data_IF_469691815783
#
_entry.id   IF_469691815783
#
_cell.length_a   1.000
_cell.length_b   1.000
_cell.length_c   1.000
_cell.angle_alpha   90.00
_cell.angle_beta   90.00
_cell.angle_gamma   90.00
#
_symmetry.space_group_name_H-M   'P 1'
#
loop_
_entity.id
_entity.type
_entity.pdbx_description
1 polymer ?
#
# COMPACT_ATOMS: atom_id res chain seq x y z
N UNK A 1 9.99 -69.21 14.21
CA UNK A 1 10.08 -67.85 15.25
C UNK A 1 10.98 -66.63 14.32
N UNK A 2 11.57 -66.61 13.52
CA UNK A 2 12.03 -65.84 12.37
C UNK A 2 11.12 -65.27 11.38
N UNK A 3 10.29 -66.02 11.13
CA UNK A 3 9.07 -65.26 10.11
C UNK A 3 8.06 -64.39 11.16
N UNK A 4 8.10 -64.72 12.32
CA UNK A 4 6.79 -64.19 12.74
C UNK A 4 7.66 -62.36 13.26
N UNK A 5 9.16 -62.27 13.77
CA UNK A 5 10.17 -61.49 14.20
C UNK A 5 10.10 -60.69 12.97
N UNK A 6 10.62 -61.02 11.67
CA UNK A 6 10.62 -60.54 10.87
C UNK A 6 8.92 -59.54 10.44
N UNK A 7 7.88 -60.50 10.27
CA UNK A 7 6.62 -59.31 10.22
C UNK A 7 5.99 -58.35 11.15
N UNK A 8 6.81 -58.38 12.53
CA UNK A 8 6.89 -57.04 13.56
C UNK A 8 7.23 -55.93 13.31
N UNK A 9 8.69 -56.40 12.76
CA UNK A 9 10.07 -55.77 12.65
C UNK A 9 9.70 -54.58 11.00
N UNK A 10 8.39 -55.32 10.24
CA UNK A 10 8.27 -54.43 9.12
C UNK A 10 6.97 -53.74 9.18
N UNK A 11 6.05 -53.92 10.15
CA UNK A 11 5.02 -53.28 10.37
C UNK A 11 5.40 -51.84 11.56
N UNK A 12 6.33 -52.56 12.32
CA UNK A 12 7.29 -51.19 13.45
C UNK A 12 7.62 -50.32 12.42
N UNK A 13 8.25 -50.09 11.12
CA UNK A 13 8.95 -49.58 10.20
C UNK A 13 7.97 -48.46 9.56
N UNK A 14 6.78 -49.57 9.50
CA UNK A 14 5.89 -48.77 8.59
C UNK A 14 4.69 -47.72 9.38
N UNK A 15 4.74 -48.15 10.45
CA UNK A 15 4.01 -47.31 11.54
C UNK A 15 4.95 -45.68 11.85
N UNK A 16 6.25 -46.09 11.81
CA UNK A 16 7.26 -44.72 11.90
C UNK A 16 6.94 -43.69 10.61
N UNK A 17 6.64 -43.86 9.48
CA UNK A 17 6.73 -43.35 8.15
C UNK A 17 5.46 -42.49 8.88
N UNK A 18 4.78 -43.07 8.86
CA UNK A 18 3.25 -42.00 9.23
C UNK A 18 3.03 -40.94 9.90
N UNK A 19 4.39 -40.65 10.78
CA UNK A 19 4.43 -38.99 12.06
C UNK A 19 4.71 -38.11 11.00
N UNK A 20 4.40 -38.24 9.68
CA UNK A 20 4.82 -37.10 9.00
C UNK A 20 3.47 -35.90 8.59
N UNK A 21 2.78 -35.45 9.83
CA UNK A 21 1.76 -34.46 9.64
C UNK A 21 2.49 -32.66 10.01
N UNK A 22 3.38 -32.83 9.18
CA UNK A 22 3.96 -31.12 9.24
C UNK A 22 3.00 -30.15 9.17
N UNK A 23 2.77 -29.34 10.40
CA UNK A 23 2.11 -28.60 10.67
C UNK A 23 2.42 -27.19 9.85
N UNK A 24 1.76 -26.80 9.11
CA UNK A 24 1.93 -25.80 7.93
C UNK A 24 1.94 -24.01 8.99
N UNK A 25 2.88 -23.47 9.32
CA UNK A 25 2.63 -22.04 9.53
C UNK A 25 0.68 -21.83 9.44
N UNK A 26 0.49 -20.76 10.41
CA UNK A 26 -1.00 -20.04 9.95
C UNK A 26 -0.50 -18.92 9.57
N UNK A 27 -1.16 -18.62 8.19
CA UNK A 27 -0.83 -17.36 7.73
C UNK A 27 -1.58 -16.11 8.06
N UNK A 28 -0.51 -15.41 8.35
CA UNK A 28 -1.23 -13.69 8.75
C UNK A 28 -1.45 -13.12 7.10
N UNK A 29 -2.19 -12.09 7.30
CA UNK A 29 -2.77 -11.29 6.37
C UNK A 29 -2.74 -9.57 6.80
N UNK A 30 -2.45 -8.98 6.07
CA UNK A 30 -2.21 -7.64 6.39
C UNK A 30 -2.64 -6.88 5.57
N UNK A 31 -3.15 -5.34 6.08
CA UNK A 31 -3.97 -4.57 5.18
C UNK A 31 -2.73 -3.33 4.93
N UNK A 32 -2.56 -2.63 4.03
CA UNK A 32 -2.70 -1.75 3.96
C UNK A 32 -3.04 -0.53 5.01
N UNK A 33 -2.51 0.78 5.67
CA UNK A 33 -3.53 1.93 6.48
C UNK A 33 -2.84 3.04 6.23
N UNK A 34 -3.28 4.44 6.03
CA UNK A 34 -3.20 5.81 6.11
C UNK A 34 -2.07 6.10 7.45
N UNK A 35 -1.66 6.54 7.22
CA UNK A 35 -0.65 6.96 8.61
C UNK A 35 -1.77 7.71 9.55
N UNK A 36 -2.19 7.48 10.66
CA UNK A 36 -2.70 7.86 11.66
C UNK A 36 -2.46 9.02 12.18
N UNK A 37 -0.99 9.16 12.31
CA UNK A 37 -0.34 11.00 12.37
C UNK A 37 -0.90 11.87 12.60
N UNK A 38 -1.75 12.70 12.60
CA UNK A 38 -2.48 13.80 12.19
C UNK A 38 -1.43 14.85 13.02
N UNK A 39 -0.15 14.72 12.15
CA UNK A 39 0.32 16.52 12.55
C UNK A 39 -0.04 17.59 11.62
N UNK A 40 -1.58 17.59 11.65
CA UNK A 40 -2.26 18.90 11.42
C UNK A 40 -2.77 19.39 12.56
N UNK A 41 -2.51 19.77 13.24
CA UNK A 41 -3.55 21.26 13.78
C UNK A 41 -5.14 21.30 13.03
N UNK A 42 -5.92 20.26 14.20
CA UNK A 42 -6.86 20.34 14.03
C UNK A 42 -7.88 21.97 13.71
N UNK A 43 -6.98 23.01 13.67
CA UNK A 43 -7.94 24.35 13.50
C UNK A 43 -8.86 23.90 12.48
N UNK A 44 -10.24 24.60 12.58
CA UNK A 44 -11.02 24.21 11.75
C UNK A 44 -10.82 25.01 10.12
N UNK A 45 -10.21 23.90 9.78
CA UNK A 45 -9.83 24.25 8.05
C UNK A 45 -10.71 24.07 7.43
N UNK A 46 -11.34 25.59 7.23
CA UNK A 46 -12.62 25.36 5.73
C UNK A 46 -11.98 23.95 4.83
N UNK A 47 -13.52 23.32 5.00
CA UNK A 47 -13.32 22.42 3.93
C UNK A 47 -13.25 22.97 2.49
N UNK A 48 -12.13 22.24 2.01
CA UNK A 48 -12.26 22.45 0.26
C UNK A 48 -13.19 22.01 -0.48
N UNK A 49 -13.60 22.74 -1.19
CA UNK A 49 -14.79 22.97 -2.32
C UNK A 49 -14.64 21.82 -3.72
N UNK A 50 -13.43 20.99 -3.42
CA UNK A 50 -13.10 19.89 -4.78
C UNK A 50 -13.24 18.51 -4.23
N UNK A 51 -13.52 18.01 -5.27
CA UNK A 51 -13.62 16.50 -5.35
C UNK A 51 -11.84 16.20 -5.57
N UNK A 52 -11.40 14.83 -5.26
CA UNK A 52 -10.10 13.88 -6.00
C UNK A 52 -10.47 12.79 -5.92
N UNK A 53 -10.20 12.06 -6.91
CA UNK A 53 -9.98 10.58 -7.00
C UNK A 53 -8.45 9.97 -7.11
N UNK A 54 -8.30 9.16 -6.98
CA UNK A 54 -6.99 8.46 -6.85
C UNK A 54 -7.29 7.28 -7.83
N UNK A 55 -6.81 7.17 -8.76
CA UNK A 55 -6.20 5.65 -9.40
C UNK A 55 -6.44 5.62 -10.79
N UNK A 56 -5.99 5.16 -11.58
CA UNK A 56 -5.41 3.92 -11.68
C UNK A 56 -3.78 3.59 -11.17
N UNK A 57 -3.25 2.61 -10.46
CA UNK A 57 -1.92 2.67 -10.19
C UNK A 57 -1.49 1.27 -10.96
N UNK A 58 -0.10 1.56 -11.15
CA UNK A 58 0.94 0.79 -11.62
C UNK A 58 1.71 0.32 -10.93
N UNK A 59 2.20 -1.02 -10.85
CA UNK A 59 3.05 -1.41 -9.22
C UNK A 59 3.92 -2.61 -10.76
N UNK A 60 5.43 -2.81 -10.24
CA UNK A 60 6.14 -3.74 -10.65
C UNK A 60 5.50 -5.25 -10.07
N UNK A 61 5.57 -6.08 -11.18
CA UNK A 61 4.91 -7.17 -11.49
C UNK A 61 5.49 -8.32 -9.84
N UNK A 62 6.60 -8.01 -9.64
CA UNK A 62 6.91 -8.52 -8.25
C UNK A 62 6.58 -8.70 -7.46
N UNK A 63 5.65 -7.28 -6.67
CA UNK A 63 5.08 -7.52 -5.74
C UNK A 63 3.41 -6.94 -5.94
N UNK A 64 3.16 -7.27 -7.48
CA UNK A 64 1.44 -7.48 -7.85
C UNK A 64 1.09 -9.18 -7.29
N UNK A 65 0.92 -9.32 -6.00
CA UNK A 65 0.23 -10.43 -5.65
C UNK A 65 0.19 -10.52 -3.93
N UNK A 66 -0.19 -11.64 -3.80
CA UNK A 66 -0.82 -11.71 -2.40
C UNK A 66 0.10 -11.71 -1.54
N UNK A 67 1.08 -12.30 -1.70
CA UNK A 67 2.63 -12.65 -0.80
C UNK A 67 3.27 -11.25 -0.52
N UNK A 68 3.41 -11.04 1.15
CA UNK A 68 4.66 -10.06 1.18
C UNK A 68 6.23 -10.00 0.52
N UNK A 69 6.42 -9.29 -0.50
CA UNK A 69 7.69 -9.70 -0.84
C UNK A 69 9.01 -8.92 -0.51
N UNK A 70 9.87 -9.59 0.45
CA UNK A 70 11.00 -8.65 1.08
C UNK A 70 12.69 -8.83 0.48
N UNK A 71 13.32 -7.72 0.84
CA UNK A 71 15.34 -7.89 0.16
C UNK A 71 15.05 -8.79 1.35
N UNK A 72 16.19 -9.73 0.76
CA UNK A 72 16.82 -10.66 1.61
C UNK A 72 18.16 -10.55 1.55
N UNK A 73 18.81 -10.03 0.33
CA UNK A 73 20.10 -9.76 -0.24
C UNK A 73 20.03 -8.28 -1.32
N UNK A 74 21.68 -8.38 -1.46
CA UNK A 74 21.30 -7.00 -2.52
C UNK A 74 20.34 -7.11 -3.63
N UNK A 75 20.45 -8.34 -4.47
CA UNK A 75 19.61 -9.18 -5.46
C UNK A 75 18.91 -9.75 -5.57
N UNK A 76 18.31 -10.39 -4.16
CA UNK A 76 17.63 -11.31 -3.55
C UNK A 76 15.93 -11.22 -2.81
N UNK A 77 15.01 -11.71 -3.35
CA UNK A 77 13.99 -11.39 -2.69
C UNK A 77 13.39 -12.63 -2.12
N UNK A 78 12.74 -12.29 -1.16
CA UNK A 78 11.93 -13.64 -0.74
C UNK A 78 10.50 -13.30 -0.71
N UNK A 79 9.69 -14.29 -1.13
CA UNK A 79 8.21 -13.93 -0.83
C UNK A 79 7.71 -14.72 -0.07
N UNK A 80 6.94 -14.48 1.22
CA UNK A 80 6.65 -15.06 2.46
C UNK A 80 5.33 -15.60 2.25
N UNK A 81 4.96 -16.96 2.12
CA UNK A 81 3.91 -17.65 1.46
C UNK A 81 2.69 -17.69 2.74
N UNK A 82 3.24 -17.48 3.93
CA UNK A 82 2.49 -17.32 5.43
C UNK A 82 2.53 -15.86 5.55
N UNK A 83 3.21 -15.02 5.18
CA UNK A 83 2.73 -13.70 5.02
C UNK A 83 2.08 -12.79 4.20
N UNK A 84 0.71 -12.54 3.94
CA UNK A 84 -0.24 -12.11 2.69
C UNK A 84 -0.83 -10.62 2.73
N UNK A 85 -0.81 -10.11 2.39
CA UNK A 85 -1.88 -8.96 1.95
C UNK A 85 -3.65 -9.65 1.61
N UNK A 86 -4.13 -8.51 2.61
CA UNK A 86 -5.09 -9.07 2.75
C UNK A 86 -6.46 -8.56 1.73
N UNK A 87 -5.94 -7.09 0.80
CA UNK A 87 -6.34 -7.43 -0.67
C UNK A 87 -5.49 -7.12 -1.61
N UNK A 88 -5.46 -7.23 -2.88
CA UNK A 88 -4.12 -6.64 -4.24
C UNK A 88 -3.97 -5.34 -3.45
N UNK A 89 -2.54 -5.39 -3.90
CA UNK A 89 -1.63 -4.12 -3.65
C UNK A 89 -2.41 -2.42 -4.90
N UNK A 90 -2.46 -3.17 -5.90
CA UNK A 90 -3.25 -2.18 -6.79
C UNK A 90 -4.63 -1.77 -6.17
N UNK A 91 -5.34 -2.65 -5.37
CA UNK A 91 -6.41 -1.73 -4.50
C UNK A 91 -6.24 -1.15 -3.49
N UNK A 92 -5.53 -1.58 -2.34
CA UNK A 92 -5.09 -0.71 -1.50
C UNK A 92 -3.95 0.51 -1.34
N UNK A 93 -3.08 0.76 -2.37
CA UNK A 93 -2.42 1.87 -2.66
C UNK A 93 -3.24 2.99 -2.72
N UNK A 94 -4.05 2.66 -4.14
CA UNK A 94 -5.20 4.20 -4.27
C UNK A 94 -5.81 4.11 -3.36
N UNK A 95 -6.43 3.19 -2.40
CA UNK A 95 -7.43 3.34 -1.04
C UNK A 95 -6.58 4.36 -0.04
N UNK A 96 -5.16 4.22 0.45
CA UNK A 96 -4.51 4.71 1.14
C UNK A 96 -4.36 5.89 0.89
N UNK A 97 -3.84 6.21 -0.54
CA UNK A 97 -3.06 7.63 -1.02
C UNK A 97 -4.75 8.43 -0.74
N UNK A 98 -6.22 7.74 -0.98
CA UNK A 98 -7.30 8.64 -0.90
C UNK A 98 -7.54 8.75 0.48
N UNK A 99 -7.47 8.06 1.64
CA UNK A 99 -7.35 8.16 3.11
C UNK A 99 -6.97 9.69 3.39
N UNK A 100 -5.50 9.46 3.17
CA UNK A 100 -3.90 10.44 3.52
C UNK A 100 -4.89 11.57 2.81
N UNK A 101 -4.77 11.92 1.65
CA UNK A 101 -5.05 13.24 0.78
C UNK A 101 -6.70 13.84 1.72
N UNK A 102 -7.70 12.87 1.88
CA UNK A 102 -8.60 13.20 2.54
C UNK A 102 -8.67 14.25 4.02
N UNK A 103 -7.73 13.75 4.20
CA UNK A 103 -6.98 14.28 5.78
C UNK A 103 -6.43 15.48 5.65
N UNK A 104 -5.10 15.40 4.54
CA UNK A 104 -4.21 16.47 4.33
C UNK A 104 -4.86 17.58 3.35
N UNK A 105 -6.00 17.30 2.72
CA UNK A 105 -6.91 18.66 1.88
C UNK A 105 -7.85 18.92 2.78
N UNK A 106 -8.42 18.78 3.11
CA UNK A 106 -9.98 18.47 3.56
C UNK A 106 -11.09 18.59 2.75
N UNK A 107 -10.77 18.19 1.65
CA UNK A 107 -11.46 18.25 0.17
C UNK A 107 -12.67 17.61 0.63
N UNK A 108 -14.04 17.97 -0.01
CA UNK A 108 -15.48 17.55 0.21
C UNK A 108 -15.47 16.41 -0.24
N UNK A 109 -14.54 15.46 -1.16
CA UNK A 109 -14.82 13.98 -1.20
C UNK A 109 -13.32 13.73 -2.07
N UNK A 110 -12.73 12.65 -1.22
CA UNK A 110 -11.46 11.69 -2.17
C UNK A 110 -11.62 10.57 -1.90
N UNK A 111 -12.18 9.91 -3.33
CA UNK A 111 -12.09 8.49 -3.67
C UNK A 111 -11.31 8.01 -3.96
N UNK A 112 -10.99 6.07 -4.13
CA UNK A 112 -9.97 5.58 -4.72
C UNK A 112 -10.99 5.43 -6.35
N UNK A 113 -10.24 5.08 -7.14
CA UNK A 113 -10.86 5.06 -8.79
C UNK A 113 -11.34 3.68 -8.78
N UNK A 114 -11.60 2.45 -7.95
CA UNK A 114 -12.53 1.53 -8.10
C UNK A 114 -14.02 1.38 -6.90
N UNK A 115 -13.66 2.74 -6.41
CA UNK A 115 -15.07 2.72 -5.40
C UNK A 115 -16.00 3.54 -6.01
N UNK A 116 -16.50 4.20 -7.71
CA UNK A 116 -17.20 4.81 -7.94
C UNK A 116 -17.24 5.08 -9.29
N UNK A 117 -17.79 4.59 -10.48
CA UNK A 117 -18.33 4.49 -11.91
C UNK A 117 -18.80 5.77 -12.13
N UNK A 118 -19.13 6.64 -11.43
CA UNK A 118 -20.76 7.59 -11.44
C UNK A 118 -19.89 9.10 -10.62
N UNK A 119 -18.14 8.89 -10.20
CA UNK A 119 -18.00 10.47 -9.76
C UNK A 119 -17.73 10.92 -11.06
N UNK A 120 -17.29 12.67 -11.20
CA UNK A 120 -16.66 13.39 -11.86
C UNK A 120 -16.31 13.97 -10.83
N UNK A 121 -14.92 13.46 -10.55
CA UNK A 121 -14.01 14.33 -9.40
C UNK A 121 -13.16 15.63 -10.33
N UNK A 122 -13.15 16.78 -9.62
CA UNK A 122 -12.34 17.74 -10.41
C UNK A 122 -11.26 17.69 -10.79
N UNK A 123 -10.28 16.62 -9.70
CA UNK A 123 -8.44 16.49 -9.74
C UNK A 123 -9.15 14.38 -9.79
N UNK A 124 -8.39 13.98 -10.70
CA UNK A 124 -7.50 13.00 -10.99
C UNK A 124 -6.41 12.78 -10.54
N UNK A 125 -5.76 12.03 -9.68
CA UNK A 125 -4.42 11.44 -9.41
C UNK A 125 -4.23 9.86 -10.27
N UNK A 126 -2.94 9.76 -10.62
CA UNK A 126 -2.96 8.60 -11.19
C UNK A 126 -1.18 8.47 -10.80
N UNK A 127 -1.03 7.31 -10.16
CA UNK A 127 0.01 6.67 -9.66
C UNK A 127 0.99 5.37 -10.64
N UNK A 128 2.24 5.80 -10.22
CA UNK A 128 2.99 4.43 -11.25
C UNK A 128 4.26 4.30 -10.13
N UNK A 129 3.73 2.99 -9.37
CA UNK A 129 4.84 3.30 -8.72
C UNK A 129 6.21 2.09 -9.15
N UNK A 130 7.57 2.86 -9.21
CA UNK A 130 8.44 2.39 -9.89
C UNK A 130 9.32 1.13 -8.71
N UNK A 131 9.16 1.75 -7.36
CA UNK A 131 9.82 0.79 -6.30
C UNK A 131 8.58 1.03 -5.07
N UNK A 132 8.57 -0.46 -4.65
CA UNK A 132 7.71 -0.80 -3.55
C UNK A 132 8.73 -2.04 -2.88
N UNK A 133 9.53 -1.48 -2.58
CA UNK A 133 10.51 -2.35 -1.40
C UNK A 133 10.60 -2.41 0.03
N UNK A 134 11.05 -3.55 1.08
CA UNK A 134 11.02 -3.51 2.19
C UNK A 134 12.23 -4.64 2.76
N UNK A 135 12.82 -4.36 3.30
CA UNK A 135 13.53 -5.27 4.38
C UNK A 135 13.56 -5.27 5.54
N UNK A 136 13.34 -6.42 6.13
CA UNK A 136 12.95 -6.62 7.59
C UNK A 136 14.16 -6.11 8.88
N UNK A 137 13.51 -5.10 9.55
CA UNK A 137 14.45 -4.64 10.62
C UNK A 137 15.04 -3.42 10.24
N UNK A 138 14.69 -3.09 9.01
CA UNK A 138 15.42 -2.10 8.65
C UNK A 138 14.67 -1.07 8.04
N UNK A 139 14.48 -1.26 6.43
CA UNK A 139 13.71 0.42 5.73
C UNK A 139 12.52 -0.34 4.73
N UNK A 140 11.30 0.61 4.59
CA UNK A 140 10.70 0.34 3.64
C UNK A 140 11.46 1.41 2.35
N UNK A 141 11.32 1.42 1.23
CA UNK A 141 11.02 2.12 -0.03
C UNK A 141 10.18 2.41 -0.97
N UNK A 142 9.54 3.39 -0.69
CA UNK A 142 9.05 3.33 -2.50
C UNK A 142 9.13 4.83 -3.11
N UNK A 143 9.43 4.50 -4.07
CA UNK A 143 9.52 5.58 -5.04
C UNK A 143 8.13 5.36 -6.10
N UNK A 144 7.55 6.84 -6.37
CA UNK A 144 6.46 6.98 -7.08
C UNK A 144 6.26 8.05 -8.25
N UNK A 145 6.06 7.84 -9.33
CA UNK A 145 5.80 9.12 -10.40
C UNK A 145 4.45 9.16 -9.82
N UNK A 146 3.97 10.68 -10.26
CA UNK A 146 2.38 10.69 -9.81
C UNK A 146 1.48 11.49 -10.89
N UNK A 147 1.06 11.72 -11.35
CA UNK A 147 0.12 12.98 -12.08
C UNK A 147 -1.14 13.23 -11.84
N UNK A 148 -1.31 14.63 -11.39
CA UNK A 148 -2.97 15.40 -10.87
C UNK A 148 -3.38 15.60 -12.60
N UNK A 149 -4.50 15.58 -12.70
CA UNK A 149 -4.90 16.12 -13.67
C UNK A 149 -6.26 16.42 -13.44
N UNK A 150 -6.62 17.89 -13.55
CA UNK A 150 -7.90 19.23 -13.20
C UNK A 150 -8.71 18.65 -14.48
N UNK A 151 -10.69 18.26 -13.94
CA UNK A 151 -10.91 17.74 -14.93
C UNK A 151 -11.29 19.30 -15.81
N UNK A 152 -11.15 20.14 -15.54
CA UNK A 152 -11.51 21.68 -16.02
C UNK A 152 -10.54 21.66 -17.35
N UNK A 153 -9.77 20.58 -17.69
CA UNK A 153 -8.65 20.54 -18.91
C UNK A 153 -7.72 21.49 -18.98
N UNK A 154 -6.83 21.28 -17.59
CA UNK A 154 -6.24 22.64 -17.81
C UNK A 154 -4.68 21.20 -17.51
N UNK A 155 -3.38 22.18 -17.65
CA UNK A 155 -2.01 21.64 -17.53
C UNK A 155 -2.16 20.48 -16.73
N UNK A 156 -1.73 19.24 -16.87
CA UNK A 156 -1.85 18.10 -15.49
C UNK A 156 -0.45 18.50 -14.90
N UNK A 157 -0.02 18.81 -13.91
CA UNK A 157 0.95 18.33 -12.46
C UNK A 157 1.57 16.77 -12.89
N UNK A 158 2.91 16.98 -12.95
CA UNK A 158 3.21 15.74 -12.90
C UNK A 158 4.26 15.51 -11.47
N UNK A 159 4.98 14.80 -10.97
CA UNK A 159 5.87 14.78 -9.94
C UNK A 159 6.45 13.05 -9.39
N UNK A 160 7.59 13.27 -9.08
CA UNK A 160 7.85 12.28 -8.03
C UNK A 160 8.31 12.16 -6.47
N UNK A 161 8.10 11.10 -5.81
CA UNK A 161 7.99 11.24 -4.54
C UNK A 161 9.40 9.79 -4.27
N UNK A 162 9.94 10.23 -3.50
CA UNK A 162 11.80 9.27 -3.36
C UNK A 162 10.90 8.92 -1.38
N UNK A 163 9.87 7.92 -1.15
CA UNK A 163 9.77 7.83 -0.02
C UNK A 163 11.05 6.52 1.14
N UNK A 164 11.76 6.99 2.50
CA UNK A 164 12.53 5.97 2.71
C UNK A 164 12.01 5.88 4.16
N UNK A 165 11.25 4.61 4.93
CA UNK A 165 10.90 4.82 6.31
C UNK A 165 11.91 3.75 6.91
N UNK A 166 11.75 3.81 8.16
CA UNK A 166 12.60 2.68 8.62
C UNK A 166 11.51 1.73 9.17
N UNK A 167 11.54 0.30 9.51
CA UNK A 167 10.69 -0.57 10.35
C UNK A 167 10.37 0.23 11.64
N UNK A 168 11.08 0.61 12.16
CA UNK A 168 11.11 1.04 13.74
C UNK A 168 10.68 -0.30 14.45
N UNK A 169 10.71 -0.89 14.26
CA UNK A 169 10.57 -2.38 15.14
C UNK A 169 10.86 -3.61 14.08
N UNK A 170 11.02 -5.02 14.64
CA UNK A 170 11.38 -5.99 14.46
C UNK A 170 9.76 -6.89 14.01
N UNK A 171 10.24 -7.57 12.98
CA UNK A 171 8.85 -8.52 12.26
C UNK A 171 8.19 -7.60 11.24
N UNK A 172 6.47 -7.99 10.64
CA UNK A 172 5.96 -7.88 9.36
C UNK A 172 5.08 -6.67 10.18
N UNK A 173 4.25 -6.88 11.06
CA UNK A 173 3.79 -5.77 11.24
C UNK A 173 4.34 -4.35 11.59
N UNK A 174 5.40 -4.27 11.87
CA UNK A 174 6.64 -2.69 11.82
C UNK A 174 6.48 -2.24 10.56
N UNK A 175 6.81 -3.55 9.81
CA UNK A 175 6.88 -3.18 8.45
C UNK A 175 6.12 -2.58 7.55
N UNK A 176 4.71 -3.03 7.77
CA UNK A 176 3.59 -3.10 7.31
C UNK A 176 3.10 -1.65 7.98
N UNK A 177 3.82 -1.06 8.54
CA UNK A 177 3.56 0.13 9.44
C UNK A 177 3.98 1.19 8.51
N UNK A 178 5.57 0.34 8.40
CA UNK A 178 6.52 1.90 7.45
C UNK A 178 5.77 1.86 5.93
N UNK A 179 5.18 0.82 5.53
CA UNK A 179 4.66 1.17 4.10
C UNK A 179 3.87 2.14 4.18
N UNK A 180 3.31 2.65 5.09
CA UNK A 180 1.82 3.39 5.13
C UNK A 180 2.10 4.90 5.80
N UNK A 181 3.57 4.95 6.73
CA UNK A 181 4.37 5.81 6.31
C UNK A 181 4.82 6.45 5.04
N UNK A 182 5.31 5.53 4.18
CA UNK A 182 6.32 6.07 2.93
C UNK A 182 5.04 6.83 1.96
N UNK A 183 3.90 5.42 2.07
CA UNK A 183 2.38 6.65 0.99
C UNK A 183 1.94 7.48 1.65
N UNK A 184 2.27 7.98 3.09
CA UNK A 184 1.81 9.65 3.55
C UNK A 184 2.78 10.24 3.22
N UNK A 185 4.09 10.13 2.64
CA UNK A 185 4.83 10.95 2.28
C UNK A 185 4.67 11.16 0.88
N UNK A 186 4.51 10.35 0.06
CA UNK A 186 3.89 10.26 -1.44
C UNK A 186 2.21 11.02 -1.28
N UNK A 187 1.71 10.92 -0.27
CA UNK A 187 0.71 11.57 -0.51
C UNK A 187 0.47 13.08 0.04
N UNK A 188 1.67 13.40 0.53
CA UNK A 188 2.02 14.75 1.07
C UNK A 188 2.02 15.37 -0.27
N UNK A 189 3.37 15.10 -1.11
CA UNK A 189 3.75 15.52 -2.45
C UNK A 189 2.72 15.86 -3.08
N UNK A 190 1.38 15.17 -3.60
CA UNK A 190 0.56 14.88 -4.09
C UNK A 190 -0.40 16.14 -3.97
N UNK A 191 -0.59 16.44 -2.58
CA UNK A 191 -1.63 17.09 -1.70
C UNK A 191 -0.87 18.76 -2.09
N UNK A 192 0.69 18.82 -2.24
CA UNK A 192 1.18 20.31 -2.33
C UNK A 192 0.67 20.94 -3.80
N UNK A 193 1.32 19.33 -4.53
CA UNK A 193 0.71 20.03 -6.08
C UNK A 193 -0.89 20.16 -6.43
N UNK A 194 -1.70 19.48 -5.66
CA UNK A 194 -3.02 20.36 -5.49
C UNK A 194 -2.95 21.43 -5.17
N UNK A 195 -3.25 21.87 -4.04
CA UNK A 195 -3.11 22.78 -3.57
C UNK A 195 -2.27 24.42 -4.39
N UNK A 196 -1.18 23.73 -5.41
CA UNK A 196 -0.45 24.91 -6.20
C UNK A 196 -1.52 24.78 -7.19
N UNK A 197 -2.14 24.00 -7.57
CA UNK A 197 -2.97 24.11 -9.06
C UNK A 197 -3.85 25.03 -8.36
N UNK A 198 -4.82 24.63 -7.38
CA UNK A 198 -5.69 25.54 -7.01
C UNK A 198 -5.44 27.08 -6.38
N UNK A 199 -4.41 26.95 -6.24
CA UNK A 199 -3.41 28.62 -5.73
C UNK A 199 -3.55 29.26 -7.16
N UNK A 200 -2.89 28.62 -8.35
CA UNK A 200 -2.94 29.37 -9.59
C UNK A 200 -4.13 29.32 -10.53
N UNK A 201 -5.18 28.57 -10.44
CA UNK A 201 -6.31 29.01 -10.68
C UNK A 201 -7.47 28.87 -9.81
N UNK A 202 -7.63 30.10 -8.88
CA UNK A 202 -8.91 30.28 -7.91
C UNK A 202 -10.06 29.91 -8.39
N UNK A 203 -10.78 29.59 -7.93
CA UNK A 203 -11.85 29.49 -8.15
C UNK A 203 -12.93 30.63 -8.38
N UNK A 204 -13.45 30.70 -9.39
CA UNK A 204 -14.39 32.11 -9.68
C UNK A 204 -15.73 31.58 -8.23
N UNK A 205 -15.51 32.47 -7.47
CA UNK A 205 -16.69 32.19 -6.24
C UNK A 205 -17.97 32.37 -6.99
N UNK A 206 -18.42 30.93 -6.76
CA UNK A 206 -20.27 30.73 -7.52
C UNK A 206 -20.38 32.06 -6.37
N UNK A 207 -20.98 33.26 -7.06
CA UNK A 207 -21.52 34.53 -6.42
C UNK A 207 -22.98 33.72 -5.85
N UNK A 208 -23.03 34.58 -4.69
CA UNK A 208 -24.54 34.30 -3.59
C UNK A 208 -25.59 34.21 -4.85
#
# INVERSE_FOLDING_TARGET
MTRALLGIALSSLFAAMLGGCGSSPEPRFYTLSADGNPESDHSEKAMADYSVSVGPVTLPEIVDRPQLVVRVGANQVALLDDHRWAEPLRDGIPRVVAENLAQLLGARQVVSYLNNVSFDPEYRVLLDIQRFESMPGQTVTIDALWTVRPASGGEPKRGRSAAREQTGGDGYDALVTAYGRALATVSRDISEAIRSIEMAQPRQGVGK
#
